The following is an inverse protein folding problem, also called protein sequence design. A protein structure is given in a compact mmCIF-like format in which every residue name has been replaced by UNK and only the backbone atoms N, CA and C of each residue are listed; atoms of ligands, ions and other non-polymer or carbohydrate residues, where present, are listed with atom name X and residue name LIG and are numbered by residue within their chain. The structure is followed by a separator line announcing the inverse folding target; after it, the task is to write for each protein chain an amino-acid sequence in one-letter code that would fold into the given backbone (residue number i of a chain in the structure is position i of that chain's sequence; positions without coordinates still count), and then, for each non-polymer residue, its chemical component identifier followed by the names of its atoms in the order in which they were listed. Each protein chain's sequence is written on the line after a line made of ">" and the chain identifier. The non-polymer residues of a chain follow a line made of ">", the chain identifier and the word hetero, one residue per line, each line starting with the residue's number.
data_IF_381703629294
#
_entry.id   IF_381703629294
#
_cell.length_a   1.000
_cell.length_b   1.000
_cell.length_c   1.000
_cell.angle_alpha   90.00
_cell.angle_beta   90.00
_cell.angle_gamma   90.00
#
_symmetry.space_group_name_H-M   'P 1'
#
loop_
_entity.id
_entity.type
_entity.pdbx_description
1 polymer ?
#
# COMPACT_ATOMS: atom_id res chain seq x y z
N UNK A 1 -4.52 9.84 1.79
CA UNK A 1 -3.76 8.57 1.44
C UNK A 1 -2.66 9.25 2.12
N UNK A 2 -2.02 7.95 2.77
CA UNK A 2 -0.83 8.52 3.73
C UNK A 2 0.17 7.25 3.85
N UNK A 3 1.41 7.62 3.39
CA UNK A 3 2.40 6.77 3.44
C UNK A 3 2.90 6.33 4.50
N UNK A 4 2.82 5.05 4.82
CA UNK A 4 3.35 4.00 6.15
C UNK A 4 4.33 3.63 6.07
N UNK A 5 4.52 2.72 4.85
CA UNK A 5 6.10 2.10 5.07
C UNK A 5 6.13 1.38 3.24
N UNK A 6 7.53 1.43 2.96
CA UNK A 6 7.65 0.76 1.74
C UNK A 6 8.86 -0.64 1.91
N UNK A 7 8.49 -1.56 1.20
CA UNK A 7 9.52 -2.32 0.82
C UNK A 7 9.99 -2.58 -0.35
N UNK A 8 11.38 -3.42 -1.02
CA UNK A 8 11.95 -3.57 -2.07
C UNK A 8 12.12 -4.63 -1.94
N UNK A 9 12.03 -5.18 -3.07
CA UNK A 9 12.77 -6.84 -3.33
C UNK A 9 14.39 -6.80 -3.60
N UNK A 10 14.87 -8.14 -3.40
CA UNK A 10 16.20 -7.89 -3.08
C UNK A 10 16.98 -7.47 -4.70
N UNK A 11 16.49 -7.96 -5.56
CA UNK A 11 16.77 -7.77 -6.93
C UNK A 11 16.47 -6.04 -7.57
N UNK A 12 15.82 -5.55 -6.21
CA UNK A 12 15.28 -4.06 -6.57
C UNK A 12 14.31 -3.83 -7.76
N UNK A 13 13.80 -4.68 -8.49
CA UNK A 13 12.89 -4.61 -9.22
C UNK A 13 10.91 -4.32 -9.23
N UNK A 14 10.59 -4.69 -7.91
CA UNK A 14 9.76 -4.37 -7.36
C UNK A 14 9.66 -3.88 -6.14
N UNK A 15 8.47 -2.99 -5.48
CA UNK A 15 8.35 -2.19 -4.29
C UNK A 15 6.82 -2.88 -4.30
N UNK A 16 6.72 -2.67 -2.60
CA UNK A 16 5.52 -3.11 -2.03
C UNK A 16 5.39 -1.79 -1.09
N UNK A 17 4.13 -1.44 -1.49
CA UNK A 17 3.73 0.03 -0.79
C UNK A 17 2.62 -0.21 0.36
N UNK A 18 2.95 -0.11 2.09
CA UNK A 18 1.54 -0.29 2.50
C UNK A 18 1.92 1.70 2.95
N UNK A 19 0.01 2.05 2.47
CA UNK A 19 -0.85 3.21 2.01
C UNK A 19 -1.78 3.35 3.48
N UNK A 20 -2.09 4.18 3.77
CA UNK A 20 -3.89 4.31 4.55
C UNK A 20 -4.64 5.34 3.65
N UNK A 21 -5.80 5.01 3.62
CA UNK A 21 -6.64 5.64 2.80
C UNK A 21 -7.79 5.38 2.98
N UNK A 22 -9.12 5.94 2.59
CA UNK A 22 -10.16 5.92 2.77
C UNK A 22 -10.80 4.79 1.75
N UNK A 23 -10.25 4.23 0.68
CA UNK A 23 -10.73 3.49 -0.14
C UNK A 23 -9.29 3.01 -1.26
N UNK A 24 -9.23 1.82 -1.92
CA UNK A 24 -8.36 1.55 -3.29
C UNK A 24 -8.24 2.89 -4.35
N UNK A 25 -9.56 3.25 -4.97
CA UNK A 25 -9.45 4.38 -5.29
C UNK A 25 -8.72 5.47 -5.00
N UNK A 26 -8.72 6.17 -4.05
CA UNK A 26 -7.81 7.14 -3.49
C UNK A 26 -6.58 6.97 -3.30
N UNK A 27 -6.11 5.48 -3.01
CA UNK A 27 -4.77 5.11 -3.56
C UNK A 27 -4.17 5.65 -5.01
N UNK A 28 -5.24 5.43 -5.57
CA UNK A 28 -4.56 5.00 -7.60
C UNK A 28 -4.80 6.73 -7.79
N UNK A 29 -5.48 7.21 -7.50
CA UNK A 29 -5.96 8.48 -8.08
C UNK A 29 -4.13 8.97 -7.00
N UNK A 30 -3.95 8.65 -5.82
CA UNK A 30 -2.64 9.79 -5.31
C UNK A 30 -1.60 9.12 -6.40
N UNK A 31 -1.64 7.45 -6.34
CA UNK A 31 -0.43 7.46 -7.48
C UNK A 31 -0.25 7.70 -8.65
N UNK A 32 -1.31 7.96 -9.76
CA UNK A 32 -1.32 9.02 -11.04
C UNK A 32 -0.87 10.45 -10.47
N UNK A 33 -1.63 10.90 -9.49
CA UNK A 33 -0.89 12.21 -9.23
C UNK A 33 1.03 12.61 -9.10
N UNK A 34 1.64 11.58 -8.22
CA UNK A 34 2.52 11.42 -8.11
C UNK A 34 3.31 10.32 -9.11
N UNK A 35 2.59 10.05 -10.40
CA UNK A 35 3.57 9.16 -11.39
C UNK A 35 4.45 7.81 -10.67
N UNK A 36 3.29 7.25 -9.90
CA UNK A 36 3.80 5.71 -9.29
C UNK A 36 3.41 5.25 -10.47
N UNK A 37 4.25 4.14 -10.60
CA UNK A 37 3.86 2.55 -10.92
C UNK A 37 3.37 2.04 -10.34
N UNK A 38 1.77 1.74 -10.12
CA UNK A 38 0.67 1.08 -9.49
C UNK A 38 0.30 -0.35 -10.80
N UNK A 39 1.45 -1.40 -10.19
CA UNK A 39 0.39 -2.36 -11.02
C UNK A 39 -1.04 -3.33 -10.52
N UNK A 40 -1.04 -3.31 -9.28
CA UNK A 40 -2.09 -3.99 -8.13
C UNK A 40 -2.12 -3.13 -6.85
N UNK A 41 -2.97 -2.91 -6.42
CA UNK A 41 -3.66 -2.40 -5.14
C UNK A 41 -4.43 -4.13 -4.59
N UNK A 42 -4.16 -4.10 -3.32
CA UNK A 42 -4.67 -5.70 -2.73
C UNK A 42 -5.11 -4.80 -1.05
N UNK A 43 -6.59 -4.47 -0.67
CA UNK A 43 -6.92 -4.12 0.54
C UNK A 43 -6.78 -4.88 1.59
N UNK A 44 -6.07 -4.64 2.54
CA UNK A 44 -5.46 -5.47 3.85
C UNK A 44 -6.16 -5.07 4.98
N UNK A 45 -6.49 -6.15 5.87
CA UNK A 45 -6.53 -5.90 7.02
C UNK A 45 -5.70 -6.08 8.35
N UNK A 46 -5.22 -5.55 9.63
CA UNK A 46 -4.49 -5.78 10.26
C UNK A 46 -4.49 -7.47 10.63
N UNK A 47 -4.06 -8.10 10.59
CA UNK A 47 -4.04 -9.75 11.78
C UNK A 47 -3.21 -9.49 12.95
N UNK A 48 -4.11 -8.58 13.45
CA UNK A 48 -3.76 -8.51 15.61
C UNK A 48 -3.73 -9.86 15.99
N UNK A 49 -3.19 -11.06 16.17
CA UNK A 49 -3.57 -12.39 17.06
C UNK A 49 -4.29 -11.77 18.33
N UNK A 50 -4.10 -10.49 19.08
CA UNK A 50 -4.32 -10.13 20.37
C UNK A 50 -5.62 -9.52 20.55
N UNK A 51 -6.38 -9.14 19.11
CA UNK A 51 -7.73 -8.46 18.95
C UNK A 51 -8.96 -9.09 19.48
N UNK A 52 -8.95 -10.39 19.34
CA UNK A 52 -9.74 -11.85 20.16
C UNK A 52 -9.61 -11.79 21.93
N UNK A 53 -9.53 -10.37 22.58
CA UNK A 53 -10.09 -10.39 23.62
C UNK A 53 -11.54 -9.89 24.15
#
# INVERSE_FOLDING_TARGET
>A
VTWIHSYVSKDKKQTFCIYDGPDENAIRVAAKENGLPVDSVTEVRVLDPYFFH
#
